data_IF_715167814793
#
_entry.id   IF_715167814793
#
_cell.length_a   1.000
_cell.length_b   1.000
_cell.length_c   1.000
_cell.angle_alpha   90.00
_cell.angle_beta   90.00
_cell.angle_gamma   90.00
#
_symmetry.space_group_name_H-M   'P 1'
#
loop_
_entity.id
_entity.type
_entity.pdbx_description
1 polymer ?
#
# COMPACT_ATOMS: atom_id res chain seq x y z
N UNK A 1 17.74 -35.23 -5.33
CA UNK A 1 17.07 -33.79 -4.90
C UNK A 1 17.60 -32.97 -5.94
N UNK A 2 17.43 -32.58 -7.22
CA UNK A 2 17.52 -31.10 -7.92
C UNK A 2 17.25 -30.18 -7.86
N UNK A 3 18.14 -29.45 -7.20
CA UNK A 3 17.94 -27.90 -7.32
C UNK A 3 17.52 -27.65 -8.59
N UNK A 4 16.63 -27.18 -8.77
CA UNK A 4 15.27 -26.77 -9.74
C UNK A 4 15.96 -25.39 -10.34
N UNK A 5 16.60 -25.14 -11.32
CA UNK A 5 17.05 -23.82 -12.04
C UNK A 5 16.52 -22.85 -12.00
N UNK A 6 16.60 -22.17 -10.94
CA UNK A 6 16.37 -20.44 -11.08
C UNK A 6 16.48 -19.57 -11.55
N UNK A 7 16.61 -19.99 -13.18
CA UNK A 7 17.38 -19.07 -14.10
C UNK A 7 15.76 -18.06 -14.81
N UNK A 8 14.47 -18.61 -13.91
CA UNK A 8 13.70 -18.16 -14.53
C UNK A 8 12.76 -17.06 -13.33
N UNK A 9 13.03 -16.61 -12.43
CA UNK A 9 13.22 -15.69 -11.59
C UNK A 9 14.27 -14.57 -12.02
N UNK A 10 13.36 -13.91 -12.77
CA UNK A 10 14.00 -12.20 -12.79
C UNK A 10 14.59 -11.68 -11.84
N UNK A 11 15.98 -11.32 -11.72
CA UNK A 11 16.84 -10.84 -10.95
C UNK A 11 16.12 -10.02 -10.27
N UNK A 12 15.39 -10.06 -8.62
CA UNK A 12 15.36 -8.83 -8.11
C UNK A 12 16.49 -8.63 -7.57
N UNK A 13 16.45 -7.41 -8.60
CA UNK A 13 17.80 -6.34 -8.68
C UNK A 13 18.07 -6.31 -7.32
N UNK A 14 19.33 -6.63 -7.13
CA UNK A 14 20.39 -6.89 -6.02
C UNK A 14 20.25 -5.16 -4.94
N UNK A 15 19.57 -4.29 -5.85
CA UNK A 15 19.03 -2.61 -4.74
C UNK A 15 18.12 -2.95 -4.09
N UNK A 16 17.34 -4.26 -4.01
CA UNK A 16 16.19 -4.53 -2.90
C UNK A 16 17.00 -5.27 -1.26
N UNK A 17 18.36 -5.51 -1.06
CA UNK A 17 19.40 -5.52 -0.33
C UNK A 17 19.34 -3.84 0.36
N UNK A 18 18.86 -3.34 0.72
CA UNK A 18 18.82 -2.27 2.10
C UNK A 18 19.24 -3.12 3.17
N UNK A 19 20.53 -4.06 3.06
CA UNK A 19 20.74 -4.65 4.40
C UNK A 19 21.02 -3.70 5.60
N UNK A 20 20.14 -3.10 6.01
CA UNK A 20 20.09 -2.37 7.51
C UNK A 20 19.56 -0.50 6.74
N UNK A 21 18.45 -0.44 6.75
CA UNK A 21 18.14 1.11 7.53
C UNK A 21 16.84 1.41 7.60
N UNK A 22 15.83 1.08 6.45
CA UNK A 22 14.64 1.93 6.43
C UNK A 22 13.97 1.06 5.41
N UNK A 23 12.26 0.59 6.36
CA UNK A 23 11.67 -0.17 5.26
C UNK A 23 9.92 0.55 5.05
N UNK A 24 9.37 0.47 4.02
CA UNK A 24 7.97 1.00 4.37
C UNK A 24 7.15 0.48 3.02
N UNK A 25 6.02 -0.48 3.53
CA UNK A 25 5.44 -0.92 2.63
C UNK A 25 3.54 -0.78 3.30
N UNK A 26 2.77 -0.60 1.94
CA UNK A 26 1.46 -0.50 2.48
C UNK A 26 0.66 -1.16 1.11
N UNK A 27 -0.52 -1.27 1.68
CA UNK A 27 -1.50 -2.40 0.79
C UNK A 27 -2.68 -1.72 0.56
N UNK A 28 -3.22 -1.41 -0.60
CA UNK A 28 -4.71 -1.05 -1.07
C UNK A 28 -5.53 -1.85 -1.59
N UNK A 29 -6.82 -1.82 -1.15
CA UNK A 29 -7.60 -3.06 -1.76
C UNK A 29 -9.41 -1.75 -1.93
N UNK A 30 -9.81 -2.35 -3.11
CA UNK A 30 -10.89 -1.67 -3.56
C UNK A 30 -12.21 -2.48 -4.35
N UNK A 31 -13.52 -2.79 -3.84
CA UNK A 31 -14.35 -3.60 -3.94
C UNK A 31 -15.13 -2.92 -4.25
N UNK A 32 -15.89 -3.03 -5.67
CA UNK A 32 -17.38 -2.45 -5.49
C UNK A 32 -18.32 -3.27 -5.60
N UNK A 33 -19.72 -3.50 -5.60
CA UNK A 33 -21.05 -4.15 -6.10
C UNK A 33 -22.37 -3.55 -6.59
N UNK A 34 -22.94 -3.60 -7.80
CA UNK A 34 -23.53 -3.07 -8.56
C UNK A 34 -24.18 -2.91 -9.98
N UNK A 35 -25.00 -1.74 -10.48
CA UNK A 35 -25.41 -1.90 -11.78
C UNK A 35 -23.96 -1.75 -12.47
N UNK A 36 -23.33 -0.10 -11.77
CA UNK A 36 -22.36 0.60 -12.13
C UNK A 36 -21.40 0.72 -11.15
N UNK A 37 -20.05 -0.10 -11.39
CA UNK A 37 -18.78 0.38 -10.98
C UNK A 37 -17.70 1.34 -10.88
N UNK A 38 -17.34 1.69 -10.07
CA UNK A 38 -15.64 2.16 -10.07
C UNK A 38 -14.72 1.94 -8.59
N UNK A 39 -13.34 1.65 -9.06
CA UNK A 39 -12.27 1.21 -7.97
C UNK A 39 -11.75 1.73 -8.47
N UNK A 40 -10.88 2.03 -7.75
CA UNK A 40 -9.15 2.62 -7.94
C UNK A 40 -8.45 1.80 -6.86
N UNK A 41 -7.12 1.57 -6.44
CA UNK A 41 -6.60 1.08 -5.95
C UNK A 41 -4.86 1.30 -6.44
N UNK A 42 -4.11 2.62 -5.62
CA UNK A 42 -2.66 2.40 -5.95
C UNK A 42 -2.00 2.67 -5.42
N UNK A 43 -0.87 2.22 -4.77
CA UNK A 43 0.18 1.92 -4.23
C UNK A 43 1.93 2.66 -4.75
N UNK A 44 2.43 3.49 -4.07
CA UNK A 44 3.66 3.58 -4.17
C UNK A 44 4.85 3.61 -3.11
N UNK A 45 5.44 2.89 -3.50
CA UNK A 45 6.94 3.06 -2.06
C UNK A 45 8.31 3.42 -2.90
N UNK A 46 8.95 4.20 -2.37
CA UNK A 46 10.19 3.80 -2.69
C UNK A 46 11.36 4.23 -1.38
N UNK A 47 13.11 4.01 -1.11
CA UNK A 47 13.68 4.57 -0.68
C UNK A 47 14.82 5.22 -0.88
N UNK A 48 15.33 6.13 -0.03
CA UNK A 48 16.32 7.23 -0.21
C UNK A 48 17.39 7.12 0.80
N UNK A 49 18.62 7.29 0.23
CA UNK A 49 20.11 7.00 1.30
C UNK A 49 19.94 8.54 1.89
N UNK A 50 19.98 8.48 3.16
CA UNK A 50 20.35 10.04 3.86
C UNK A 50 21.71 10.70 3.98
N UNK A 51 22.34 9.34 3.38
CA UNK A 51 24.33 9.44 3.80
C UNK A 51 24.68 9.01 5.41
N UNK A 52 25.87 9.10 5.78
CA UNK A 52 26.26 8.05 6.54
C UNK A 52 25.11 6.90 7.15
N UNK A 53 24.93 6.05 6.16
CA UNK A 53 24.54 4.54 6.34
C UNK A 53 22.48 5.00 6.88
N UNK A 54 22.59 6.40 7.06
CA UNK A 54 21.38 6.11 7.26
C UNK A 54 20.31 6.21 6.14
N UNK A 55 18.75 5.69 6.19
CA UNK A 55 17.85 6.05 4.92
C UNK A 55 16.72 6.51 5.38
N UNK A 56 15.77 6.54 4.33
CA UNK A 56 14.26 6.98 4.83
C UNK A 56 13.44 5.92 3.71
N UNK A 57 12.60 5.34 3.83
CA UNK A 57 11.61 4.66 3.27
C UNK A 57 9.81 5.07 3.66
N UNK A 58 9.60 5.63 2.30
CA UNK A 58 8.49 6.32 2.15
C UNK A 58 7.38 5.16 1.10
N UNK A 59 6.26 4.88 1.93
CA UNK A 59 4.64 4.53 1.22
C UNK A 59 3.35 4.87 1.10
N UNK A 60 2.96 4.99 -0.01
CA UNK A 60 1.67 5.98 0.13
C UNK A 60 1.01 5.51 -0.66
N UNK A 61 -0.37 4.86 -0.01
CA UNK A 61 -1.60 3.99 -0.60
C UNK A 61 -2.98 4.44 -0.63
N UNK A 62 -3.47 4.44 -1.12
CA UNK A 62 -4.99 5.26 -1.86
C UNK A 62 -5.99 4.09 -2.50
N UNK A 63 -7.09 4.30 -2.05
CA UNK A 63 -8.25 3.38 -2.50
C UNK A 63 -9.56 4.53 -2.51
N UNK A 64 -10.57 3.86 -3.80
CA UNK A 64 -11.73 4.54 -3.67
C UNK A 64 -12.29 3.05 -4.59
N UNK A 65 -13.54 3.59 -4.24
CA UNK A 65 -14.83 2.27 -4.53
C UNK A 65 -15.81 3.03 -4.37
N UNK A 66 -16.91 3.16 -5.14
CA UNK A 66 -18.14 3.31 -5.58
C UNK A 66 -19.15 2.70 -6.55
N UNK A 67 -20.07 2.28 -6.28
CA UNK A 67 -21.30 1.65 -6.57
C UNK A 67 -22.55 2.57 -6.68
N UNK A 68 -23.37 1.72 -7.47
CA UNK A 68 -24.93 2.26 -8.06
C UNK A 68 -25.98 1.03 -8.86
N UNK A 69 -26.57 1.23 -7.52
CA UNK A 69 -28.00 -0.14 -8.12
C UNK A 69 -29.19 0.28 -7.60
N UNK A 70 -30.36 -0.12 -8.15
CA UNK A 70 -31.42 0.11 -7.60
C UNK A 70 -31.75 -0.04 -6.50
N UNK A 71 -31.83 -1.59 -6.02
CA UNK A 71 -32.03 -1.90 -4.70
C UNK A 71 -30.84 -1.78 -3.66
N UNK A 72 -29.78 -2.35 -3.78
CA UNK A 72 -28.44 -2.27 -2.77
C UNK A 72 -26.93 -2.35 -3.57
N UNK A 73 -26.40 -1.17 -3.19
CA UNK A 73 -25.16 -0.97 -3.60
C UNK A 73 -24.14 -1.08 -2.58
N UNK A 74 -23.07 -1.65 -2.79
CA UNK A 74 -21.84 -2.02 -1.79
C UNK A 74 -20.45 -1.82 -2.13
N UNK A 75 -19.61 -0.77 -1.53
CA UNK A 75 -18.49 -0.79 -1.64
C UNK A 75 -17.61 -0.53 -0.75
N UNK A 76 -16.38 -1.21 -0.23
CA UNK A 76 -15.63 -1.66 0.65
C UNK A 76 -14.14 -1.19 -0.26
N UNK A 77 -13.47 -0.13 1.04
CA UNK A 77 -11.91 -0.37 0.59
C UNK A 77 -10.96 -0.33 2.04
N UNK A 78 -10.09 -1.07 1.54
CA UNK A 78 -8.89 -1.50 3.18
C UNK A 78 -7.85 -0.73 2.53
N UNK A 79 -7.13 -0.26 3.35
CA UNK A 79 -5.94 0.54 3.20
C UNK A 79 -4.56 0.13 4.59
N UNK A 80 -3.96 -0.09 4.37
CA UNK A 80 -2.99 -0.95 5.60
C UNK A 80 -1.23 0.08 5.37
N UNK A 81 -0.71 -0.31 6.34
CA UNK A 81 1.12 0.09 5.94
C UNK A 81 1.99 -0.38 7.02
N UNK A 82 2.66 -0.67 6.66
CA UNK A 82 4.08 -1.14 7.84
C UNK A 82 5.58 -0.23 7.54
N UNK A 83 5.99 -0.12 8.75
CA UNK A 83 7.42 0.77 8.24
C UNK A 83 8.15 0.28 9.45
N UNK A 84 9.57 0.21 8.87
CA UNK A 84 10.87 -0.09 10.22
C UNK A 84 11.83 1.14 9.83
N UNK A 85 12.77 1.16 10.86
CA UNK A 85 13.74 2.29 11.43
C UNK A 85 13.05 2.47 12.97
N UNK A 86 14.66 3.49 12.88
CA UNK A 86 14.26 3.75 14.51
C UNK A 86 13.36 4.57 14.67
N UNK A 87 12.95 5.53 13.81
CA UNK A 87 11.71 6.72 13.53
C UNK A 87 10.97 5.31 12.93
N UNK A 88 9.43 5.17 12.93
CA UNK A 88 8.52 4.61 12.20
C UNK A 88 7.38 5.42 12.96
N UNK A 89 6.17 5.46 11.35
CA UNK A 89 5.28 6.16 11.66
C UNK A 89 4.09 5.30 10.36
N UNK A 90 2.80 5.20 10.98
CA UNK A 90 1.72 4.73 9.55
C UNK A 90 0.91 5.43 10.55
N UNK A 91 -0.25 6.02 9.06
CA UNK A 91 -1.59 6.80 9.50
C UNK A 91 -1.79 6.42 8.54
N UNK A 92 -2.98 5.29 8.64
CA UNK A 92 -4.76 5.63 7.99
C UNK A 92 -5.49 5.83 8.48
N UNK A 93 -6.54 6.12 6.85
CA UNK A 93 -8.01 6.30 7.18
C UNK A 93 -8.43 5.99 6.25
N UNK A 94 -9.47 5.45 6.81
CA UNK A 94 -10.65 4.79 5.84
C UNK A 94 -11.82 5.52 6.33
N UNK A 95 -12.86 5.78 4.69
CA UNK A 95 -14.34 6.33 4.97
C UNK A 95 -14.95 5.64 4.03
N UNK A 96 -16.62 5.40 4.69
CA UNK A 96 -17.37 4.72 3.87
C UNK A 96 -18.87 5.61 3.68
N UNK A 97 -19.47 5.34 3.08
CA UNK A 97 -20.91 5.97 2.78
C UNK A 97 -21.59 5.05 2.48
N UNK A 98 -23.12 4.47 2.73
CA UNK A 98 -24.18 3.65 2.15
C UNK A 98 -25.29 4.44 2.68
N UNK A 99 -26.07 4.33 1.51
CA UNK A 99 -27.52 4.81 1.69
C UNK A 99 -28.46 4.34 0.96
N UNK A 100 -27.83 3.01 0.22
CA UNK A 100 -28.78 1.61 -0.29
C UNK A 100 -28.54 1.90 -2.12
N UNK A 101 -29.26 2.92 -2.64
CA UNK A 101 -29.19 2.39 -4.09
C UNK A 101 -27.37 3.19 -4.72
N UNK A 102 -26.64 3.61 -3.65
CA UNK A 102 -25.60 4.74 -3.46
C UNK A 102 -24.36 4.28 -2.19
N UNK A 103 -23.08 3.53 -3.00
CA UNK A 103 -22.13 3.16 -2.09
C UNK A 103 -21.00 3.88 -2.60
N UNK A 104 -20.05 4.40 -1.49
CA UNK A 104 -18.60 4.72 -1.41
C UNK A 104 -17.73 4.59 -0.29
N UNK A 105 -16.94 4.52 -0.84
CA UNK A 105 -15.84 3.71 0.10
C UNK A 105 -14.30 4.21 -0.35
N UNK A 106 -13.53 4.93 0.55
CA UNK A 106 -12.55 5.17 0.13
C UNK A 106 -11.13 5.48 1.33
N UNK A 107 -10.12 5.35 1.09
CA UNK A 107 -8.79 5.27 1.75
C UNK A 107 -7.46 5.52 1.53
N UNK A 108 -6.29 6.19 2.54
CA UNK A 108 -5.49 6.61 2.37
C UNK A 108 -4.19 6.27 3.60
N UNK A 109 -3.34 5.80 3.11
CA UNK A 109 -2.18 5.50 4.15
C UNK A 109 -0.87 5.76 3.21
N UNK A 110 -0.04 5.69 4.70
CA UNK A 110 1.05 6.76 4.11
C UNK A 110 2.07 6.03 5.63
N UNK A 111 3.07 5.27 5.22
CA UNK A 111 3.92 4.40 6.28
C UNK A 111 5.26 5.22 5.59
N UNK A 112 5.60 5.69 6.94
CA UNK A 112 7.55 6.28 6.80
C UNK A 112 8.11 5.42 7.52
N UNK A 113 9.56 4.85 7.49
CA UNK A 113 10.41 3.92 8.03
C UNK A 113 11.51 5.00 7.81
N UNK A 114 12.51 5.44 8.65
CA UNK A 114 13.25 6.27 8.82
C UNK A 114 14.44 5.45 9.67
N UNK A 115 15.74 5.35 9.41
CA UNK A 115 16.89 4.88 9.90
C UNK A 115 18.02 6.25 9.87
N UNK A 116 18.28 6.59 11.59
CA UNK A 116 19.41 8.03 11.71
C UNK A 116 21.02 7.42 11.15
N UNK A 117 21.54 8.16 10.73
CA UNK A 117 22.70 7.91 10.21
C UNK A 117 23.55 7.38 11.76
N UNK A 118 24.85 6.56 12.12
CA UNK A 118 25.49 6.52 12.40
C UNK A 118 26.44 5.86 12.32
#
# INVERSE_FOLDING_TARGET
MIISDLSHLDILSEDDAILGSAGATVSTNATASGDYTQTKAVTKSFALPLGNNGSLAIGIGYAQASAVDSQDASAVTSVSGSANGDINFVIGKNYSTDNGPRARAGGVVLAVGIDIPG
#
